data_IF_349772946915
#
_entry.id   IF_349772946915
#
_cell.length_a   1.000
_cell.length_b   1.000
_cell.length_c   1.000
_cell.angle_alpha   90.00
_cell.angle_beta   90.00
_cell.angle_gamma   90.00
#
_symmetry.space_group_name_H-M   'P 1'
#
loop_
_entity.id
_entity.type
_entity.pdbx_description
1 polymer ?
#
# COMPACT_ATOMS: atom_id res chain seq x y z
N UNK A 1 12.25 32.24 20.96
CA UNK A 1 11.29 31.06 21.09
C UNK A 1 11.94 29.76 19.63
N UNK A 2 12.59 29.30 20.03
CA UNK A 2 13.37 27.95 18.94
C UNK A 2 12.45 27.51 18.10
N UNK A 3 12.10 28.03 16.73
CA UNK A 3 11.07 27.40 15.60
C UNK A 3 11.28 25.77 15.70
N UNK A 4 12.59 25.65 15.89
CA UNK A 4 13.10 24.41 15.43
C UNK A 4 12.35 23.07 16.14
N UNK A 5 11.91 23.01 17.01
CA UNK A 5 10.76 22.27 17.91
C UNK A 5 9.59 22.21 17.14
N UNK A 6 9.55 23.07 16.27
CA UNK A 6 7.69 23.31 15.44
C UNK A 6 7.93 21.98 14.17
N UNK A 7 9.30 21.69 13.46
CA UNK A 7 9.55 21.05 12.57
C UNK A 7 8.54 19.49 12.83
N UNK A 8 7.65 18.70 11.96
CA UNK A 8 7.29 17.78 12.18
C UNK A 8 8.95 16.76 11.67
N UNK A 9 9.40 15.56 12.88
CA UNK A 9 9.88 14.64 12.61
C UNK A 9 9.53 13.90 11.71
N UNK A 10 10.37 13.75 10.72
CA UNK A 10 10.30 13.58 9.33
C UNK A 10 9.71 13.56 7.97
N UNK A 11 9.78 14.50 7.78
CA UNK A 11 8.96 14.89 6.36
C UNK A 11 9.41 13.94 5.19
N UNK A 12 9.11 12.89 4.93
CA UNK A 12 9.00 12.32 4.18
C UNK A 12 9.18 13.50 2.56
N UNK A 13 10.18 12.99 1.97
CA UNK A 13 10.26 13.80 0.54
C UNK A 13 8.70 13.46 0.05
N UNK A 14 8.59 14.61 -1.00
CA UNK A 14 8.06 13.94 -2.49
C UNK A 14 7.96 12.86 -2.99
N UNK A 15 9.53 13.12 -3.42
CA UNK A 15 9.70 11.76 -4.51
C UNK A 15 9.77 10.30 -3.82
N UNK A 16 9.89 9.96 -2.30
CA UNK A 16 9.51 9.21 -1.37
C UNK A 16 8.38 9.12 -1.13
N UNK A 17 7.23 9.62 -1.73
CA UNK A 17 5.93 9.52 -1.68
C UNK A 17 5.55 9.17 -2.86
N UNK A 18 6.40 9.96 -4.02
CA UNK A 18 5.55 9.25 -5.67
C UNK A 18 6.21 8.15 -5.76
N UNK A 19 7.48 7.66 -5.38
CA UNK A 19 7.79 5.88 -5.47
C UNK A 19 6.53 5.27 -4.78
N UNK A 20 6.48 5.06 -3.11
CA UNK A 20 5.51 4.65 -2.80
C UNK A 20 4.20 4.42 -3.44
N UNK A 21 3.56 5.43 -4.09
CA UNK A 21 2.47 5.48 -4.73
C UNK A 21 2.80 4.77 -6.18
N UNK A 22 3.66 4.61 -6.89
CA UNK A 22 3.85 3.97 -8.21
C UNK A 22 4.10 2.07 -7.70
N UNK A 23 4.91 1.96 -6.72
CA UNK A 23 4.88 0.78 -6.01
C UNK A 23 3.48 0.30 -5.47
N UNK A 24 2.92 0.82 -5.00
CA UNK A 24 1.26 0.57 -4.64
C UNK A 24 0.83 0.71 -5.96
N UNK A 25 1.00 1.09 -7.06
CA UNK A 25 0.39 0.63 -7.78
C UNK A 25 0.41 -1.04 -8.86
N UNK A 26 1.74 -1.11 -8.82
CA UNK A 26 2.79 -1.82 -9.34
C UNK A 26 2.25 -3.42 -8.93
N UNK A 27 2.15 -3.40 -7.15
CA UNK A 27 1.46 -4.74 -6.42
C UNK A 27 0.29 -5.03 -6.62
N UNK A 28 -0.80 -3.70 -7.13
CA UNK A 28 -1.92 -4.06 -7.39
C UNK A 28 -2.01 -4.85 -8.88
N UNK A 29 -1.50 -4.24 -9.94
CA UNK A 29 -1.47 -4.74 -11.41
C UNK A 29 -0.88 -6.17 -11.30
N UNK A 30 0.61 -6.28 -10.38
CA UNK A 30 1.00 -7.64 -10.27
C UNK A 30 0.90 -8.74 -9.89
N UNK A 31 -0.34 -8.30 -8.67
CA UNK A 31 -1.16 -9.62 -7.93
C UNK A 31 -2.36 -9.50 -8.75
N UNK A 32 -3.24 -8.80 -9.32
CA UNK A 32 -4.56 -8.72 -10.33
C UNK A 32 -3.91 -10.10 -11.24
N UNK A 33 -3.07 -9.57 -12.05
CA UNK A 33 -2.35 -10.37 -13.06
C UNK A 33 -1.79 -12.03 -12.63
N UNK A 34 -1.29 -12.01 -11.96
CA UNK A 34 -1.15 -13.20 -10.60
C UNK A 34 -1.73 -13.97 -10.57
N UNK A 35 -2.79 -13.59 -10.24
CA UNK A 35 -4.46 -14.42 -9.56
C UNK A 35 -5.17 -14.74 -10.78
N UNK A 36 -4.82 -13.87 -12.30
CA UNK A 36 -5.23 -14.39 -13.59
C UNK A 36 -5.02 -15.33 -14.08
N UNK A 37 -3.23 -15.80 -13.86
CA UNK A 37 -3.03 -17.32 -14.44
C UNK A 37 -2.56 -18.27 -13.56
N UNK A 38 -2.76 -18.06 -11.54
CA UNK A 38 -3.12 -18.68 -10.88
C UNK A 38 -3.87 -18.34 -9.53
N UNK A 39 -5.03 -19.47 -9.24
CA UNK A 39 -5.73 -19.02 -8.87
C UNK A 39 -5.24 -18.57 -6.95
N UNK A 40 -4.50 -19.22 -6.67
CA UNK A 40 -3.61 -19.42 -5.47
C UNK A 40 -3.23 -17.95 -5.19
N UNK A 41 -3.16 -16.62 -5.78
CA UNK A 41 -3.08 -15.58 -5.76
C UNK A 41 -4.36 -15.42 -5.49
N UNK A 42 -5.17 -15.57 -5.59
CA UNK A 42 -6.76 -14.25 -5.51
C UNK A 42 -6.51 -13.81 -3.68
N UNK A 43 -6.59 -14.20 -3.19
CA UNK A 43 -6.40 -13.51 -1.58
C UNK A 43 -5.21 -12.97 -1.58
N UNK A 44 -3.97 -12.66 -2.09
CA UNK A 44 -3.26 -11.31 -2.40
C UNK A 44 -3.90 -10.35 -3.48
N UNK A 45 -4.00 -10.68 -4.57
CA UNK A 45 -5.42 -10.10 -5.58
C UNK A 45 -6.48 -9.39 -4.50
N UNK A 46 -7.07 -9.88 -3.91
CA UNK A 46 -8.41 -9.19 -3.01
C UNK A 46 -7.95 -8.26 -1.87
N UNK A 47 -6.55 -8.45 -1.28
CA UNK A 47 -6.41 -7.86 -0.32
C UNK A 47 -5.41 -6.50 -0.68
N UNK A 48 -4.72 -6.70 -1.74
CA UNK A 48 -4.33 -5.46 -2.60
C UNK A 48 -5.39 -4.37 -2.98
N UNK A 49 -6.41 -5.52 -3.86
CA UNK A 49 -7.70 -4.58 -4.37
C UNK A 49 -8.47 -3.95 -3.24
N UNK A 50 -8.60 -4.34 -2.01
CA UNK A 50 -9.31 -3.68 -0.89
C UNK A 50 -8.44 -2.07 -0.52
N UNK A 51 -7.15 -2.61 -0.13
CA UNK A 51 -6.41 -1.62 0.29
C UNK A 51 -5.89 -0.23 -0.76
N UNK A 52 -5.90 -0.49 -2.44
CA UNK A 52 -6.30 0.39 -3.34
C UNK A 52 -7.72 0.77 -3.72
N UNK A 53 -8.71 0.42 -3.34
CA UNK A 53 -10.28 0.66 -3.59
C UNK A 53 -9.96 1.63 -2.14
N UNK A 54 -10.03 1.56 -1.20
CA UNK A 54 -9.68 2.09 -0.28
C UNK A 54 -9.13 3.51 -0.09
N UNK A 55 -7.63 3.09 -0.35
CA UNK A 55 -6.68 4.32 -0.82
C UNK A 55 -7.55 5.64 -1.84
N UNK A 56 -7.69 5.48 -2.81
CA UNK A 56 -9.02 5.29 -4.35
C UNK A 56 -9.68 6.59 -3.53
N UNK A 57 -10.49 5.96 -2.15
CA UNK A 57 -11.59 6.39 -1.74
C UNK A 57 -11.52 7.86 -0.76
N UNK A 58 -10.67 7.66 0.13
CA UNK A 58 -9.61 8.74 1.06
C UNK A 58 -8.80 9.09 0.74
N UNK A 59 -8.11 9.15 -0.14
CA UNK A 59 -6.74 9.59 -0.54
C UNK A 59 -5.74 9.49 0.33
N UNK A 60 -5.29 8.35 1.43
CA UNK A 60 -4.81 8.15 2.47
C UNK A 60 -4.46 7.07 2.50
N UNK A 61 -3.48 7.04 3.68
CA UNK A 61 -2.89 5.53 3.75
C UNK A 61 -3.38 5.21 5.14
N UNK A 62 -4.83 5.20 5.46
CA UNK A 62 -5.56 4.83 6.57
C UNK A 62 -5.44 3.88 7.76
N UNK A 63 -6.15 3.59 8.69
CA UNK A 63 -5.75 2.70 9.12
C UNK A 63 -6.34 0.94 8.49
N UNK A 64 -7.39 1.54 7.51
CA UNK A 64 -8.19 0.32 6.94
C UNK A 64 -7.07 -0.40 5.66
N UNK A 65 -6.25 0.59 5.36
CA UNK A 65 -5.40 0.52 3.83
C UNK A 65 -3.97 -0.07 4.28
N UNK A 66 -3.33 0.05 5.45
CA UNK A 66 -2.51 -0.04 6.45
C UNK A 66 -2.82 -2.28 7.46
N UNK A 67 -4.63 -1.64 7.24
CA UNK A 67 -4.56 -3.84 7.70
C UNK A 67 -4.76 -4.20 6.76
N UNK A 68 -5.06 -4.45 5.02
CA UNK A 68 -5.61 -4.89 4.00
C UNK A 68 -3.76 -4.80 3.57
N UNK A 69 -3.05 -3.81 3.67
CA UNK A 69 -1.34 -4.30 3.22
C UNK A 69 -1.04 -5.20 3.88
N UNK A 70 -1.12 -5.14 5.68
CA UNK A 70 -0.48 -6.03 6.67
C UNK A 70 -1.01 -7.61 6.16
N UNK A 71 -2.51 -7.68 6.08
CA UNK A 71 -2.82 -8.93 5.57
C UNK A 71 -1.60 -9.28 4.24
N UNK A 72 -1.88 -8.78 3.43
CA UNK A 72 -1.29 -8.93 1.76
C UNK A 72 0.33 -9.59 2.64
N UNK A 73 1.09 -8.51 3.09
CA UNK A 73 2.18 -8.88 3.52
C UNK A 73 2.12 -10.42 4.41
N UNK A 74 1.39 -11.01 4.80
CA UNK A 74 1.46 -12.13 5.32
C UNK A 74 1.14 -13.09 4.35
N UNK A 75 0.10 -12.75 3.23
CA UNK A 75 -0.04 -13.73 2.16
C UNK A 75 1.23 -14.04 1.19
N UNK A 76 2.00 -12.76 1.14
CA UNK A 76 3.16 -12.92 0.40
C UNK A 76 4.52 -13.49 1.42
N UNK A 77 4.50 -13.76 2.30
CA UNK A 77 5.78 -14.16 3.25
C UNK A 77 5.04 -15.97 3.34
N UNK A 78 3.71 -16.51 2.90
CA UNK A 78 3.83 -17.74 3.05
C UNK A 78 3.57 -18.19 1.82
N UNK A 79 4.17 -17.46 0.29
CA UNK A 79 4.15 -18.05 -0.75
C UNK A 79 5.90 -18.22 -0.98
#
# INVERSE_FOLDING_TARGET
MDESKLAPEDKVSEQEREQALYRFAGAFDLATAAAAGDSSYEPLAEAITRAHNRHRQVFEVDTGVKKELARARKICAGL
#
